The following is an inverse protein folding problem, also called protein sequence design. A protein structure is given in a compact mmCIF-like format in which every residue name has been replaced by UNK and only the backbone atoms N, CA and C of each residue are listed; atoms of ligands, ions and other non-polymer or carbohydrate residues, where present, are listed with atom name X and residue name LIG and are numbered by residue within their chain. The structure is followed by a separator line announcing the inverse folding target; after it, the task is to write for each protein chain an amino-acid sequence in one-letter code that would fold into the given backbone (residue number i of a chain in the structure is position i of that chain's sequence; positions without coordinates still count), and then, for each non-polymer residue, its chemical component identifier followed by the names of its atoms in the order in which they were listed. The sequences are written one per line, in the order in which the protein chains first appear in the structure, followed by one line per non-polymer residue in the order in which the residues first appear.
data_IF_526763921193
#
_entry.id   IF_526763921193
#
_cell.length_a   1.000
_cell.length_b   1.000
_cell.length_c   1.000
_cell.angle_alpha   90.00
_cell.angle_beta   90.00
_cell.angle_gamma   90.00
#
_symmetry.space_group_name_H-M   'P 1'
#
loop_
_entity.id
_entity.type
_entity.pdbx_description
1 polymer ?
#
# COMPACT_ATOMS: atom_id res chain seq x y z
N UNK A 1 15.37 -3.11 6.57
CA UNK A 1 14.73 -4.12 6.70
C UNK A 1 16.04 -5.52 7.55
N UNK A 2 15.35 -6.40 8.66
CA UNK A 2 15.81 -7.85 8.33
C UNK A 2 14.97 -8.38 7.28
N UNK A 3 15.75 -9.25 6.36
CA UNK A 3 14.58 -9.82 5.45
C UNK A 3 14.05 -10.99 6.37
N UNK A 4 12.50 -11.07 5.64
CA UNK A 4 11.69 -12.27 6.38
C UNK A 4 11.89 -13.82 5.83
N UNK A 5 12.63 -14.46 7.36
CA UNK A 5 13.09 -15.43 7.18
C UNK A 5 12.26 -16.63 7.10
N UNK A 6 12.34 -16.98 5.89
CA UNK A 6 11.45 -18.21 5.37
C UNK A 6 12.39 -19.10 5.94
N UNK A 7 11.87 -20.12 6.34
CA UNK A 7 12.00 -21.39 6.93
C UNK A 7 11.42 -22.50 5.85
N UNK A 8 12.56 -23.42 5.22
CA UNK A 8 12.05 -24.20 4.42
C UNK A 8 11.72 -25.64 5.05
N UNK A 9 11.53 -25.55 6.01
CA UNK A 9 11.19 -27.15 6.76
C UNK A 9 9.65 -26.43 7.54
N UNK A 10 8.93 -25.26 7.12
CA UNK A 10 7.62 -25.22 6.89
C UNK A 10 6.56 -25.49 6.69
N UNK A 11 5.22 -25.68 7.15
CA UNK A 11 4.37 -26.15 6.57
C UNK A 11 4.12 -25.36 4.97
N UNK A 12 4.47 -26.49 3.60
CA UNK A 12 3.84 -25.79 2.56
C UNK A 12 3.33 -24.57 2.63
N UNK A 13 1.78 -24.50 3.44
CA UNK A 13 1.01 -22.88 3.06
C UNK A 13 1.68 -22.06 3.94
N UNK A 14 2.42 -22.12 5.03
CA UNK A 14 3.29 -20.94 5.15
C UNK A 14 4.58 -20.67 4.62
N UNK A 15 5.26 -21.85 4.58
CA UNK A 15 6.41 -21.30 3.51
C UNK A 15 6.24 -20.45 2.07
N UNK A 16 4.44 -20.88 1.74
CA UNK A 16 4.45 -20.09 0.64
C UNK A 16 3.82 -18.49 0.95
N UNK A 17 3.19 -18.87 2.12
CA UNK A 17 2.68 -17.08 2.23
C UNK A 17 4.08 -16.37 2.62
N UNK A 18 4.86 -16.70 3.48
CA UNK A 18 6.16 -16.39 3.70
C UNK A 18 6.99 -15.66 2.83
N UNK A 19 6.93 -16.52 1.55
CA UNK A 19 7.74 -16.20 0.68
C UNK A 19 7.23 -15.22 -0.07
N UNK A 20 6.29 -15.19 -0.86
CA UNK A 20 5.58 -14.53 -1.39
C UNK A 20 5.19 -12.76 -0.89
N UNK A 21 5.19 -12.95 0.25
CA UNK A 21 5.69 -11.63 1.37
C UNK A 21 6.91 -10.48 1.29
N UNK A 22 7.57 -11.81 1.23
CA UNK A 22 9.26 -11.75 1.64
C UNK A 22 9.28 -10.82 0.16
N UNK A 23 8.87 -11.64 -0.89
CA UNK A 23 9.41 -10.81 -2.28
C UNK A 23 8.21 -9.62 -2.16
N UNK A 24 7.43 -9.55 -1.82
CA UNK A 24 6.69 -8.22 -1.92
C UNK A 24 7.10 -6.97 -1.60
N UNK A 25 7.65 -7.39 0.14
CA UNK A 25 8.45 -6.17 1.16
C UNK A 25 9.65 -6.01 -0.36
N UNK A 26 10.38 -6.82 -0.61
CA UNK A 26 11.46 -6.31 -0.92
C UNK A 26 11.39 -5.66 -2.55
N UNK A 27 10.49 -5.98 -3.28
CA UNK A 27 10.02 -5.31 -4.45
C UNK A 27 9.50 -4.19 -4.17
N UNK A 28 8.81 -4.19 -3.51
CA UNK A 28 8.28 -2.83 -2.84
C UNK A 28 8.83 -1.89 -2.53
N UNK A 29 10.28 -2.24 -1.53
CA UNK A 29 11.06 -1.25 -1.24
C UNK A 29 12.25 -0.71 -2.39
N UNK A 30 12.25 -1.73 -3.40
CA UNK A 30 13.37 -1.53 -4.17
C UNK A 30 12.31 -0.45 -5.05
N UNK A 31 11.29 -0.58 -5.61
CA UNK A 31 10.33 0.73 -6.00
C UNK A 31 9.99 1.77 -5.42
N UNK A 32 9.89 1.52 -4.33
CA UNK A 32 10.08 2.81 -3.15
C UNK A 32 11.53 3.67 -3.84
N UNK A 33 12.59 3.15 -3.78
CA UNK A 33 13.75 3.46 -3.46
C UNK A 33 14.19 4.23 -5.20
N UNK A 34 13.50 3.68 -6.04
CA UNK A 34 13.48 4.12 -7.15
C UNK A 34 12.61 5.71 -7.29
N UNK A 35 11.77 5.02 -7.24
CA UNK A 35 10.42 6.56 -6.97
C UNK A 35 10.99 7.79 -6.37
N UNK A 36 11.92 7.72 -5.61
CA UNK A 36 12.40 8.82 -4.47
C UNK A 36 13.74 9.01 -5.31
N UNK A 37 14.37 8.44 -6.20
CA UNK A 37 15.43 8.98 -6.79
C UNK A 37 14.55 9.53 -8.24
N UNK A 38 13.22 9.42 -8.77
CA UNK A 38 12.43 9.95 -10.33
C UNK A 38 12.70 11.47 -9.69
N UNK A 39 12.83 12.79 -10.91
CA UNK A 39 11.46 13.93 -10.37
C UNK A 39 10.39 14.07 -9.83
N UNK A 40 10.39 15.27 -9.06
CA UNK A 40 9.09 15.11 -8.52
C UNK A 40 7.95 15.72 -8.87
N UNK A 41 8.36 16.08 -10.34
CA UNK A 41 7.33 16.55 -11.55
C UNK A 41 7.04 14.83 -11.76
N UNK A 42 7.32 14.10 -12.16
CA UNK A 42 7.42 12.86 -12.72
C UNK A 42 6.03 12.24 -11.74
N UNK A 43 4.56 11.83 -12.36
CA UNK A 43 3.28 11.12 -11.83
C UNK A 43 3.72 9.58 -11.75
N UNK A 44 2.93 9.64 -10.13
CA UNK A 44 3.32 8.28 -9.87
C UNK A 44 2.95 6.90 -10.84
N UNK A 45 1.71 7.54 -11.32
CA UNK A 45 0.97 6.15 -12.35
C UNK A 45 1.89 6.24 -13.63
N UNK A 46 3.51 7.05 -14.02
CA UNK A 46 3.67 6.41 -15.06
C UNK A 46 5.16 5.73 -14.87
N UNK A 47 5.60 4.99 -13.36
CA UNK A 47 6.34 3.97 -12.39
C UNK A 47 5.59 3.10 -11.64
N UNK A 48 4.64 3.35 -11.73
CA UNK A 48 3.89 2.46 -10.51
C UNK A 48 2.27 1.46 -11.19
N UNK A 49 1.89 2.07 -12.19
CA UNK A 49 0.25 1.80 -12.81
C UNK A 49 0.80 0.35 -13.26
N UNK A 50 -0.67 -0.31 -12.85
CA UNK A 50 -0.83 -1.71 -13.71
C UNK A 50 -0.08 -1.60 -15.28
N UNK A 51 0.68 -2.76 -15.42
CA UNK A 51 1.26 -2.70 -16.98
C UNK A 51 2.58 -2.11 -17.03
N UNK A 52 3.43 -1.41 -15.99
CA UNK A 52 4.62 -0.62 -15.87
C UNK A 52 5.58 -1.69 -15.15
N UNK A 53 5.65 -2.49 -14.32
CA UNK A 53 5.88 -3.69 -13.67
C UNK A 53 5.59 -5.33 -14.12
N UNK A 54 5.95 -5.84 -15.03
CA UNK A 54 5.31 -7.28 -15.04
C UNK A 54 5.73 -8.53 -13.84
N UNK A 55 6.78 -8.07 -13.36
CA UNK A 55 7.16 -8.72 -11.91
C UNK A 55 6.67 -8.58 -11.18
N UNK A 56 6.28 -6.85 -10.14
CA UNK A 56 4.86 -6.96 -9.99
C UNK A 56 3.79 -7.26 -9.98
N UNK A 57 3.31 -6.79 -11.14
CA UNK A 57 1.93 -7.32 -11.61
C UNK A 57 1.73 -9.01 -11.15
N UNK A 58 2.72 -9.80 -11.55
CA UNK A 58 2.47 -11.05 -11.36
C UNK A 58 2.37 -11.06 -9.74
N UNK A 59 3.17 -10.71 -9.08
CA UNK A 59 2.99 -10.37 -7.62
C UNK A 59 1.86 -10.28 -7.06
N UNK A 60 1.15 -8.91 -7.24
CA UNK A 60 0.09 -8.80 -6.71
C UNK A 60 -1.28 -9.80 -7.38
N UNK A 61 -1.06 -10.55 -8.86
CA UNK A 61 -1.62 -11.37 -8.91
C UNK A 61 -2.16 -12.71 -8.18
N UNK A 62 -0.68 -13.07 -7.91
CA UNK A 62 -0.33 -14.14 -6.92
C UNK A 62 -1.05 -13.71 -5.52
N UNK A 63 -0.74 -13.04 -5.51
CA UNK A 63 -1.73 -12.30 -3.73
C UNK A 63 -2.82 -12.55 -4.06
N UNK A 64 -4.08 -11.93 -5.41
CA UNK A 64 -5.01 -12.62 -5.57
C UNK A 64 -5.63 -13.95 -5.42
N UNK A 65 -4.54 -14.83 -6.19
CA UNK A 65 -5.37 -16.39 -5.94
C UNK A 65 -5.22 -16.95 -4.74
N UNK A 66 -3.64 -16.65 -4.18
CA UNK A 66 -4.06 -17.03 -2.71
C UNK A 66 -4.82 -16.24 -1.57
N UNK A 67 -5.43 -15.34 -2.09
CA UNK A 67 -6.08 -14.57 -1.22
C UNK A 67 -8.21 -15.56 -1.23
N UNK A 68 -7.65 -15.83 -2.40
CA UNK A 68 -9.26 -17.17 -2.50
C UNK A 68 -8.87 -18.25 -0.91
N UNK A 69 -8.14 -18.29 -0.88
CA UNK A 69 -8.08 -19.32 0.51
C UNK A 69 -7.61 -18.82 2.00
N UNK A 70 -7.17 -17.48 1.72
CA UNK A 70 -6.64 -16.80 3.17
C UNK A 70 -6.71 -15.22 3.22
N UNK A 71 -7.63 -15.15 2.56
CA UNK A 71 -7.56 -13.60 2.06
C UNK A 71 -7.82 -12.60 3.59
N UNK A 72 -8.15 -12.87 4.94
CA UNK A 72 -8.60 -12.41 6.01
C UNK A 72 -6.69 -12.88 6.75
N UNK A 73 -5.73 -13.61 5.98
CA UNK A 73 -4.27 -13.08 6.77
C UNK A 73 -3.82 -12.29 5.82
N UNK A 74 -4.21 -12.87 4.67
CA UNK A 74 -3.26 -11.37 3.43
C UNK A 74 -3.54 -10.37 4.05
N UNK A 75 -4.68 -9.65 4.07
CA UNK A 75 -5.24 -8.50 4.60
C UNK A 75 -4.51 -7.96 5.79
N UNK A 76 -4.46 -8.89 7.02
CA UNK A 76 -3.66 -8.58 8.28
C UNK A 76 -2.30 -8.30 7.74
N UNK A 77 -1.54 -8.91 7.33
CA UNK A 77 -0.25 -8.69 7.01
C UNK A 77 -0.03 -7.83 6.14
N UNK A 78 -0.52 -7.62 4.44
CA UNK A 78 -0.97 -6.25 4.04
C UNK A 78 -0.77 -4.99 5.43
N UNK A 79 -2.03 -4.88 6.18
CA UNK A 79 -2.17 -3.85 6.76
C UNK A 79 -0.79 -3.72 8.03
N UNK A 80 -0.69 -4.99 8.57
CA UNK A 80 1.09 -5.01 9.07
C UNK A 80 2.45 -4.18 8.41
N UNK A 81 2.30 -4.35 7.13
CA UNK A 81 3.15 -4.07 6.24
C UNK A 81 3.24 -2.15 6.16
N UNK A 82 1.88 -2.21 6.04
CA UNK A 82 1.67 -0.53 5.73
C UNK A 82 1.45 0.23 6.71
N UNK A 83 0.98 -0.15 7.95
CA UNK A 83 1.14 0.48 8.93
C UNK A 83 2.75 0.85 9.54
N UNK A 84 3.51 -0.45 9.18
CA UNK A 84 5.21 -0.27 9.24
C UNK A 84 6.09 0.88 8.68
N UNK A 85 5.40 0.59 6.99
CA UNK A 85 6.37 1.63 6.21
C UNK A 85 5.38 3.04 6.39
N UNK A 86 4.48 3.67 7.34
CA UNK A 86 3.29 4.71 7.80
C UNK A 86 4.41 5.32 9.07
N UNK A 87 5.76 4.35 9.99
CA UNK A 87 5.81 4.56 11.36
C UNK A 87 5.44 4.56 12.57
N UNK A 88 4.08 3.87 12.36
CA UNK A 88 3.45 4.07 13.17
C UNK A 88 3.77 3.03 14.67
N UNK A 89 4.55 2.00 14.21
CA UNK A 89 4.91 1.32 15.47
C UNK A 89 6.39 1.54 15.45
N UNK A 90 7.32 2.98 15.57
CA UNK A 90 8.35 3.32 15.98
C UNK A 90 8.07 4.64 16.49
N UNK A 91 7.33 4.53 17.85
CA UNK A 91 7.86 6.17 18.44
C UNK A 91 8.57 5.87 19.70
N UNK A 92 10.43 5.37 18.96
CA UNK A 92 11.47 5.51 19.75
C UNK A 92 12.80 5.96 18.92
N UNK A 93 12.33 7.33 18.29
CA UNK A 93 13.41 8.42 17.90
C UNK A 93 13.00 9.42 18.60
N UNK A 94 14.16 9.79 19.78
CA UNK A 94 14.32 11.06 20.58
C UNK A 94 14.76 11.63 19.33
N UNK A 95 13.93 12.71 19.72
CA UNK A 95 14.50 13.88 18.94
C UNK A 95 15.60 14.79 19.58
N UNK A 96 16.78 14.16 19.18
CA UNK A 96 18.09 15.45 19.36
C UNK A 96 18.07 16.18 18.56
N UNK A 97 18.27 17.54 18.92
CA UNK A 97 18.21 19.07 18.29
C UNK A 97 19.90 18.86 17.92
N UNK A 98 20.63 18.66 16.66
CA UNK A 98 21.37 18.99 15.99
C UNK A 98 21.41 19.98 15.66
N UNK A 99 22.45 21.23 15.76
CA UNK A 99 22.55 22.44 15.49
C UNK A 99 22.29 22.62 13.80
N UNK A 100 21.34 23.06 13.28
CA UNK A 100 21.57 22.78 12.13
C UNK A 100 21.45 24.26 11.43
N UNK A 101 22.20 25.06 10.45
CA UNK A 101 22.10 25.74 9.73
C UNK A 101 21.48 25.28 8.41
N UNK A 102 20.57 24.82 8.27
CA UNK A 102 19.67 24.67 6.97
C UNK A 102 18.62 25.26 6.12
N UNK A 103 18.56 25.73 5.13
CA UNK A 103 17.73 26.77 4.90
C UNK A 103 16.35 26.22 4.46
N UNK A 104 15.21 27.21 4.48
CA UNK A 104 13.96 26.82 4.39
C UNK A 104 13.68 26.14 3.59
N UNK A 105 14.43 26.26 2.19
CA UNK A 105 14.42 25.52 0.83
C UNK A 105 14.14 24.27 1.15
N UNK A 106 15.62 24.17 1.61
CA UNK A 106 15.75 22.72 1.77
C UNK A 106 14.84 21.52 3.03
N UNK A 107 14.52 22.19 3.76
CA UNK A 107 13.46 21.64 4.50
C UNK A 107 12.30 20.98 4.24
N UNK A 108 11.67 22.11 3.00
CA UNK A 108 10.33 22.13 2.40
C UNK A 108 10.97 21.12 1.08
N UNK A 109 12.19 21.40 0.47
CA UNK A 109 11.75 19.90 -0.38
C UNK A 109 12.01 18.19 0.11
N UNK A 110 12.50 18.52 1.58
CA UNK A 110 12.56 17.10 2.05
C UNK A 110 11.01 16.98 2.15
N UNK A 111 10.24 17.76 2.78
CA UNK A 111 8.72 17.15 3.13
C UNK A 111 8.16 16.74 1.45
N UNK A 112 8.12 17.51 0.73
CA UNK A 112 7.68 17.06 -0.69
C UNK A 112 8.61 15.63 -0.93
N UNK A 113 9.45 15.42 -0.63
CA UNK A 113 10.14 14.05 -0.70
C UNK A 113 9.44 12.86 -0.05
N UNK A 114 9.49 13.02 1.27
CA UNK A 114 8.46 12.80 2.13
C UNK A 114 6.94 12.11 1.79
N UNK A 115 6.40 13.19 1.32
CA UNK A 115 4.72 12.78 0.84
C UNK A 115 5.00 11.98 -0.28
N UNK A 116 5.56 12.38 -1.12
CA UNK A 116 5.81 11.30 -2.54
C UNK A 116 6.52 10.21 -1.88
N UNK A 117 7.21 9.58 -0.79
CA UNK A 117 7.03 8.27 -0.49
C UNK A 117 5.80 7.67 -0.23
N UNK A 118 5.08 8.24 1.06
CA UNK A 118 4.08 7.90 1.20
C UNK A 118 2.65 7.84 0.36
N UNK A 119 2.98 8.61 -0.30
CA UNK A 119 1.53 8.40 -1.55
C UNK A 119 2.33 7.43 -2.82
N UNK A 120 3.69 7.23 -2.97
CA UNK A 120 4.03 5.72 -3.60
C UNK A 120 3.54 4.25 -2.75
N UNK A 121 3.74 4.39 -1.60
CA UNK A 121 3.50 3.37 -0.15
C UNK A 121 1.79 3.16 -0.69
N UNK A 122 0.97 4.55 -0.63
CA UNK A 122 -0.71 4.27 -0.50
C UNK A 122 -0.83 3.83 -2.13
N UNK A 123 -0.14 4.28 -3.49
CA UNK A 123 -0.20 3.41 -4.61
C UNK A 123 -0.10 2.41 -4.14
N UNK A 124 0.77 1.52 -4.31
CA UNK A 124 0.91 0.10 -4.56
C UNK A 124 0.08 -0.69 -3.13
N UNK A 125 0.10 0.07 -2.04
CA UNK A 125 -1.03 -0.73 -1.43
C UNK A 125 -2.45 -0.76 -1.60
N UNK A 126 -2.85 0.64 -2.17
CA UNK A 126 -4.24 0.20 -3.36
C UNK A 126 -4.44 -0.68 -4.47
N UNK A 127 -3.28 -0.93 -5.40
CA UNK A 127 -3.09 -1.86 -5.93
C UNK A 127 -3.16 -3.43 -5.83
N UNK A 128 -2.85 -3.47 -4.79
CA UNK A 128 -3.15 -5.14 -4.05
C UNK A 128 -4.50 -5.02 -3.43
N UNK A 129 -4.79 -4.40 -2.88
CA UNK A 129 -6.37 -4.10 -2.30
C UNK A 129 -7.09 -4.68 -2.94
N UNK A 130 -6.88 -3.64 -3.84
CA UNK A 130 -8.07 -3.54 -5.61
C UNK A 130 -8.27 -5.47 -5.74
N UNK A 131 -7.20 -6.11 -6.27
CA UNK A 131 -6.71 -7.16 -6.44
C UNK A 131 -7.23 -8.12 -4.92
N UNK A 132 -6.89 -8.06 -4.32
CA UNK A 132 -7.35 -9.21 -3.00
C UNK A 132 -8.59 -9.05 -3.04
N UNK A 133 -9.46 -7.96 -2.49
CA UNK A 133 -10.80 -7.45 -2.60
C UNK A 133 -11.81 -8.17 -3.07
N UNK A 134 -11.77 -8.52 -4.12
CA UNK A 134 -12.57 -9.80 -5.26
C UNK A 134 -13.13 -10.27 -4.74
N UNK A 135 -11.61 -11.36 -3.88
CA UNK A 135 -12.18 -12.62 -3.38
C UNK A 135 -13.03 -12.79 -1.70
N UNK A 136 -13.62 -11.46 -1.26
CA UNK A 136 -14.45 -10.98 -0.10
C UNK A 136 -15.79 -12.30 -0.44
N UNK A 137 -16.36 -12.43 -1.70
CA UNK A 137 -17.62 -13.47 -1.51
C UNK A 137 -16.96 -14.70 -1.23
N UNK A 138 -15.73 -15.41 -1.08
CA UNK A 138 -15.41 -16.43 -0.51
C UNK A 138 -15.15 -16.38 1.04
N UNK A 139 -15.24 -15.57 1.60
CA UNK A 139 -15.23 -14.97 3.43
C UNK A 139 -16.19 -14.61 3.56
N UNK A 140 -17.34 -15.11 4.70
CA UNK A 140 -17.84 -14.50 4.37
C UNK A 140 -18.40 -13.33 5.96
N UNK A 141 -16.90 -13.41 6.44
CA UNK A 141 -16.87 -13.22 7.97
C UNK A 141 -15.93 -11.80 8.34
N UNK A 142 -15.89 -11.17 7.48
CA UNK A 142 -14.92 -9.65 7.33
C UNK A 142 -14.83 -8.46 7.91
N UNK A 143 -16.60 -7.99 8.16
CA UNK A 143 -16.83 -7.08 8.93
C UNK A 143 -15.65 -6.11 9.73
N UNK A 144 -14.95 -6.92 10.18
CA UNK A 144 -13.87 -5.73 10.88
C UNK A 144 -12.77 -5.31 10.02
N UNK A 145 -12.05 -5.91 9.41
CA UNK A 145 -11.40 -6.03 8.13
C UNK A 145 -11.85 -5.16 7.03
N UNK A 146 -13.22 -5.74 6.47
CA UNK A 146 -13.53 -4.31 5.53
C UNK A 146 -13.66 -2.91 6.03
N UNK A 147 -14.49 -2.94 7.70
CA UNK A 147 -14.42 -1.90 8.09
C UNK A 147 -12.84 -0.48 7.85
N UNK A 148 -11.84 -1.60 8.35
CA UNK A 148 -10.56 -0.74 8.22
C UNK A 148 -10.12 -0.35 6.97
N UNK A 149 -10.54 -1.33 6.21
CA UNK A 149 -10.19 -0.88 4.39
C UNK A 149 -11.30 0.52 4.47
N UNK A 150 -12.54 0.42 4.37
CA UNK A 150 -12.96 1.41 4.43
C UNK A 150 -12.36 2.91 4.94
N UNK A 151 -12.12 2.75 6.09
CA UNK A 151 -11.81 3.74 6.74
C UNK A 151 -10.60 4.20 6.32
N UNK A 152 -9.83 3.78 5.98
CA UNK A 152 -8.41 3.71 5.46
C UNK A 152 -8.45 4.92 4.41
N UNK A 153 -9.48 4.19 3.14
CA UNK A 153 -9.75 4.50 1.69
C UNK A 153 -10.60 6.41 2.22
N UNK A 154 -11.58 6.45 3.26
CA UNK A 154 -11.92 7.56 3.51
C UNK A 154 -11.09 8.75 4.00
N UNK A 155 -9.93 8.07 4.35
CA UNK A 155 -8.66 9.09 5.03
C UNK A 155 -8.01 9.57 3.69
N UNK A 156 -8.11 8.97 2.17
CA UNK A 156 -7.34 9.93 1.16
C UNK A 156 -8.42 10.70 0.55
N UNK A 157 -9.83 11.08 0.95
CA UNK A 157 -10.83 12.23 0.69
C UNK A 157 -10.27 13.22 0.92
N UNK A 158 -9.99 13.14 2.12
CA UNK A 158 -10.04 14.58 3.07
C UNK A 158 -9.05 15.69 1.66
N UNK A 159 -9.87 16.38 1.76
CA UNK A 159 -9.95 17.67 0.68
C UNK A 159 -9.04 18.70 1.15
N UNK A 160 -7.51 18.64 0.77
CA UNK A 160 -6.65 19.74 1.42
C UNK A 160 -6.47 21.22 0.21
N UNK A 161 -7.49 21.92 0.82
CA UNK A 161 -7.95 23.16 0.31
C UNK A 161 -6.77 24.17 -0.15
N UNK A 162 -6.12 24.68 -1.10
CA UNK A 162 -5.45 26.06 -1.29
C UNK A 162 -4.12 25.11 -1.75
N UNK A 163 -3.78 23.72 -1.24
CA UNK A 163 -2.44 23.23 -1.49
C UNK A 163 -1.73 22.85 -2.69
N UNK A 164 -0.63 23.46 -3.42
CA UNK A 164 -0.11 23.65 -4.52
C UNK A 164 1.39 22.94 -4.34
N UNK A 165 1.13 22.04 -3.86
CA UNK A 165 2.48 21.10 -3.98
C UNK A 165 2.81 20.42 -4.83
N UNK A 166 4.20 20.04 -5.42
CA UNK A 166 4.60 19.03 -6.71
C UNK A 166 4.03 17.72 -6.48
N UNK A 167 3.16 17.19 -5.30
CA UNK A 167 2.63 15.67 -5.33
C UNK A 167 0.95 16.09 -5.34
N UNK A 168 0.47 17.27 -5.47
CA UNK A 168 -1.24 17.34 -5.79
C UNK A 168 -1.77 16.46 -6.98
N UNK A 169 -0.97 16.15 -8.03
CA UNK A 169 -1.70 15.13 -9.03
C UNK A 169 -1.28 14.09 -8.46
N UNK A 170 -0.10 13.91 -7.84
CA UNK A 170 -0.38 12.01 -7.24
C UNK A 170 -1.48 11.87 -5.92
N UNK A 171 -1.54 13.23 -5.41
CA UNK A 171 -3.01 12.71 -4.22
C UNK A 171 -4.37 12.67 -4.65
N UNK A 172 -4.67 13.11 -5.89
CA UNK A 172 -5.92 12.95 -6.80
C UNK A 172 -5.74 11.49 -7.41
N UNK A 173 -4.29 10.88 -8.20
CA UNK A 173 -4.51 9.59 -8.38
C UNK A 173 -4.52 8.69 -7.44
N UNK A 174 -3.70 8.74 -6.43
CA UNK A 174 -4.16 8.19 -4.53
C UNK A 174 -5.23 8.10 -4.51
N UNK A 175 -6.51 9.01 -4.46
CA UNK A 175 -7.62 9.11 -4.04
C UNK A 175 -8.46 8.60 -5.53
N UNK A 176 -8.08 8.40 -6.89
CA UNK A 176 -8.81 7.79 -7.73
C UNK A 176 -8.75 6.15 -7.16
N UNK A 177 -7.88 5.35 -7.06
CA UNK A 177 -7.26 4.37 -6.48
C UNK A 177 -7.99 3.43 -5.61
N UNK A 178 -8.07 4.77 -4.23
CA UNK A 178 -9.04 4.46 -3.58
C UNK A 178 -10.54 4.19 -3.35
N UNK A 179 -11.13 5.40 -4.36
CA UNK A 179 -12.29 5.02 -5.09
C UNK A 179 -12.93 3.74 -5.36
N UNK A 180 -11.76 3.11 -6.30
CA UNK A 180 -11.40 1.80 -7.04
C UNK A 180 -11.76 0.50 -6.04
N UNK A 181 -10.61 0.97 -5.24
CA UNK A 181 -10.77 0.04 -3.72
C UNK A 181 -12.55 -0.09 -3.12
N UNK A 182 -13.07 1.41 -2.74
CA UNK A 182 -14.23 0.90 -2.42
C UNK A 182 -15.42 0.76 -3.34
N UNK A 183 -14.77 0.57 -4.57
CA UNK A 183 -15.73 -0.02 -5.81
C UNK A 183 -15.79 -1.91 -5.66
N UNK A 184 -14.56 -1.62 -5.29
CA UNK A 184 -14.37 -3.25 -5.45
C UNK A 184 -15.32 -3.82 -4.19
N UNK A 185 -15.03 -3.57 -3.17
CA UNK A 185 -15.48 -3.81 -1.36
C UNK A 185 -17.21 -3.87 -1.54
N UNK A 186 -17.81 -2.31 -2.70
CA UNK A 186 -19.18 -2.62 -2.64
C UNK A 186 -19.85 -3.76 -4.08
N UNK A 187 -19.11 -3.61 -4.78
CA UNK A 187 -19.41 -4.66 -5.92
C UNK A 187 -19.61 -6.35 -4.86
N UNK A 188 -18.37 -6.29 -4.52
CA UNK A 188 -17.87 -7.67 -3.89
C UNK A 188 -19.16 -8.20 -2.47
N UNK A 189 -19.08 -7.47 -1.85
CA UNK A 189 -20.52 -7.47 -0.92
C UNK A 189 -21.86 -7.17 -1.37
N UNK A 190 -22.17 -6.80 -2.64
CA UNK A 190 -23.44 -6.78 -3.39
C UNK A 190 -23.69 -8.49 -3.92
N UNK A 191 -22.45 -8.83 -4.45
CA UNK A 191 -22.38 -10.31 -4.95
C UNK A 191 -23.12 -11.60 -3.93
N UNK A 192 -22.62 -11.22 -2.24
CA UNK A 192 -22.98 -11.97 -1.02
C UNK A 192 -24.22 -11.85 -1.54
N UNK A 193 -25.31 -11.12 -0.72
CA UNK A 193 -26.72 -10.41 -0.72
C UNK A 193 -27.70 -10.93 -2.16
N UNK A 194 -26.35 -11.09 -3.30
CA UNK A 194 -27.66 -11.91 -4.47
C UNK A 194 -27.81 -13.44 -4.54
N UNK A 195 -26.66 -14.20 -3.88
CA UNK A 195 -26.55 -15.53 -3.97
C UNK A 195 -27.84 -15.95 -3.25
N UNK A 196 -28.76 -15.43 -2.91
CA UNK A 196 -30.01 -15.62 -2.48
C UNK A 196 -30.91 -16.67 -2.93
#
# INVERSE_FOLDING_TARGET
MAPVNVDPESKPGEFVLKSLFANFTLLSERKIRIIMAEPLEKPLNKSLQRGEDPQFDQLISSMSSLAEYCLPSILRTLFDWYKRQNGLEDESHEYRPRANTKSKNDEQQKDYLLERRDLAIDFMFSLVLIEVLKQIPLHPLLDGLIQEVINLAFKHFKYKEGYLGPNTGNMHIVADLYAEVLGVVAQSRYRILTKK
#
